data_IF_965264862049
#
_entry.id   IF_965264862049
#
_cell.length_a   1.000
_cell.length_b   1.000
_cell.length_c   1.000
_cell.angle_alpha   90.00
_cell.angle_beta   90.00
_cell.angle_gamma   90.00
#
_symmetry.space_group_name_H-M   'P 1'
#
loop_
_entity.id
_entity.type
_entity.pdbx_description
1 polymer ?
#
# COMPACT_ATOMS: atom_id res chain seq x y z
N UNK A 1 -1.91 19.29 -18.26
CA UNK A 1 -2.88 18.95 -17.92
C UNK A 1 -4.07 19.87 -18.34
N UNK A 2 -3.98 21.34 -18.37
CA UNK A 2 -4.67 22.56 -18.93
C UNK A 2 -5.21 22.50 -20.29
N UNK A 3 -3.74 22.28 -21.02
CA UNK A 3 -4.02 21.79 -22.29
C UNK A 3 -5.44 21.27 -22.56
N UNK A 4 -5.64 19.48 -21.69
CA UNK A 4 -6.48 18.47 -22.25
C UNK A 4 -8.02 19.12 -21.49
N UNK A 5 -8.01 20.02 -20.15
CA UNK A 5 -8.94 20.16 -19.39
C UNK A 5 -9.56 21.22 -19.92
N UNK A 6 -9.02 22.47 -20.94
CA UNK A 6 -9.85 23.48 -21.42
C UNK A 6 -10.53 23.15 -23.08
N UNK A 7 -10.16 21.82 -23.22
CA UNK A 7 -11.12 21.60 -24.82
C UNK A 7 -11.88 20.55 -24.00
N UNK A 8 -12.33 20.50 -22.33
CA UNK A 8 -13.49 19.70 -22.00
C UNK A 8 -14.10 20.49 -21.39
N UNK A 9 -15.82 20.25 -21.89
CA UNK A 9 -16.93 21.23 -21.18
C UNK A 9 -17.26 20.84 -19.78
N UNK A 10 -16.06 20.99 -18.97
CA UNK A 10 -15.80 21.09 -17.30
C UNK A 10 -15.47 22.12 -16.97
N UNK A 11 -15.66 22.45 -15.48
CA UNK A 11 -14.73 23.45 -14.63
C UNK A 11 -13.93 22.45 -14.15
N UNK A 12 -12.86 22.95 -13.54
CA UNK A 12 -11.69 21.97 -13.24
C UNK A 12 -11.08 22.72 -12.21
N UNK A 13 -10.24 21.87 -10.94
CA UNK A 13 -8.79 22.43 -10.52
C UNK A 13 -8.01 21.53 -10.14
N UNK A 14 -6.89 22.14 -10.21
CA UNK A 14 -5.70 21.62 -9.73
C UNK A 14 -4.84 21.78 -8.46
N UNK A 15 -5.22 20.24 -7.91
CA UNK A 15 -4.28 20.58 -6.46
C UNK A 15 -2.68 19.98 -6.49
N UNK A 16 -1.77 20.61 -6.11
CA UNK A 16 -1.05 20.25 -6.25
C UNK A 16 -0.10 19.91 -4.71
N UNK A 17 0.11 18.55 -4.79
CA UNK A 17 0.43 18.28 -3.00
C UNK A 17 1.64 17.99 -2.64
N UNK A 18 2.52 19.02 -2.28
CA UNK A 18 3.98 18.85 -1.93
C UNK A 18 4.15 18.15 -0.51
N UNK A 19 5.02 17.28 -0.47
CA UNK A 19 4.93 16.26 0.52
C UNK A 19 6.40 16.63 1.13
N UNK A 20 6.14 17.94 1.53
CA UNK A 20 7.63 18.37 2.35
C UNK A 20 8.61 18.90 1.59
N UNK A 21 8.90 18.86 0.43
CA UNK A 21 9.81 19.37 -0.62
C UNK A 21 11.17 20.25 0.52
N UNK A 22 12.05 19.96 0.30
CA UNK A 22 12.98 21.42 0.76
C UNK A 22 14.11 21.61 -0.46
N UNK A 23 13.51 21.56 -1.65
CA UNK A 23 14.29 22.04 -2.60
C UNK A 23 13.15 23.49 -3.10
N UNK A 24 13.60 23.94 -3.93
CA UNK A 24 12.59 24.80 -5.19
C UNK A 24 10.87 25.05 -5.31
N UNK A 25 10.86 23.41 -5.35
CA UNK A 25 9.39 23.17 -5.45
C UNK A 25 8.54 23.85 -5.02
N UNK A 26 8.62 24.52 -3.60
CA UNK A 26 7.64 25.14 -3.15
C UNK A 26 7.57 26.56 -3.79
N UNK A 27 8.10 27.42 -3.95
CA UNK A 27 8.38 28.49 -4.81
C UNK A 27 7.62 28.45 -6.31
N UNK A 28 8.29 27.28 -6.70
CA UNK A 28 7.56 27.32 -8.28
C UNK A 28 6.21 27.05 -8.24
N UNK A 29 5.52 25.98 -7.40
CA UNK A 29 4.00 26.04 -6.91
C UNK A 29 3.64 27.18 -6.14
N UNK A 30 4.05 28.66 -5.97
CA UNK A 30 3.66 29.84 -5.70
C UNK A 30 3.48 30.44 -6.70
N UNK A 31 4.51 30.14 -7.57
CA UNK A 31 4.16 31.35 -8.90
C UNK A 31 2.65 30.45 -9.65
N UNK A 32 3.20 29.16 -9.76
CA UNK A 32 2.16 28.45 -10.38
C UNK A 32 0.29 28.95 -10.16
N UNK A 33 -0.27 28.92 -8.62
CA UNK A 33 -0.76 29.68 -7.95
C UNK A 33 -1.20 31.01 -8.05
N UNK A 34 -0.47 31.97 -8.45
CA UNK A 34 -0.59 33.25 -8.69
C UNK A 34 -0.77 33.24 -10.41
N UNK A 35 -0.28 32.50 -10.98
CA UNK A 35 -0.40 32.54 -12.68
C UNK A 35 -1.99 31.77 -13.14
N UNK A 36 -2.17 30.59 -12.22
CA UNK A 36 -3.82 30.00 -13.05
C UNK A 36 -4.49 30.10 -11.61
N UNK A 37 -5.28 30.68 -11.85
CA UNK A 37 -6.54 30.53 -10.93
C UNK A 37 -7.15 29.24 -10.94
N UNK A 38 -6.84 28.01 -11.51
CA UNK A 38 -7.60 26.71 -11.38
C UNK A 38 -6.29 26.00 -11.01
N UNK A 39 -5.36 26.50 -10.18
CA UNK A 39 -4.25 25.61 -9.56
C UNK A 39 -4.36 26.32 -7.98
N UNK A 40 -4.37 25.29 -7.39
CA UNK A 40 -4.10 25.07 -5.78
C UNK A 40 -2.92 23.99 -5.07
N UNK A 41 -1.81 24.94 -4.10
CA UNK A 41 -1.33 24.25 -3.64
C UNK A 41 -1.53 23.79 -2.04
N UNK A 42 -0.90 22.55 -1.91
CA UNK A 42 -0.79 22.38 -0.36
C UNK A 42 0.80 22.14 -0.21
N UNK A 43 1.44 22.30 0.86
CA UNK A 43 2.45 22.61 1.10
C UNK A 43 2.19 21.58 2.47
N UNK A 44 2.24 20.36 2.49
CA UNK A 44 2.53 19.46 4.16
C UNK A 44 4.29 20.27 5.09
N UNK A 45 3.92 19.99 6.35
CA UNK A 45 4.55 19.99 7.23
C UNK A 45 6.09 19.51 7.23
N UNK A 46 6.14 18.44 6.45
CA UNK A 46 7.47 17.41 6.14
C UNK A 46 7.02 16.57 5.55
N UNK A 47 7.95 15.72 5.00
CA UNK A 47 7.42 14.13 4.18
C UNK A 47 6.60 13.29 4.87
N UNK A 48 5.54 13.07 4.74
CA UNK A 48 4.72 12.50 5.50
C UNK A 48 3.93 10.91 4.50
N UNK A 49 5.02 10.73 2.89
CA UNK A 49 4.87 9.55 2.56
C UNK A 49 3.59 9.49 1.17
N UNK A 50 4.35 9.32 -0.04
CA UNK A 50 3.13 9.17 -0.86
C UNK A 50 1.55 9.12 -0.87
N UNK A 51 0.98 8.25 0.02
CA UNK A 51 0.06 7.25 0.42
C UNK A 51 -0.99 9.01 0.71
N UNK A 52 -0.34 9.85 1.66
CA UNK A 52 -0.34 10.33 2.58
C UNK A 52 -0.85 12.04 2.10
N UNK A 53 0.43 11.89 1.03
CA UNK A 53 0.15 13.31 0.27
C UNK A 53 -1.45 13.05 -0.70
N UNK A 54 -1.17 12.06 -1.29
CA UNK A 54 -2.79 11.77 -2.07
C UNK A 54 -4.08 12.01 -1.54
N UNK A 55 -3.96 11.33 -0.30
CA UNK A 55 -4.99 11.53 0.63
C UNK A 55 -5.13 13.32 0.93
N UNK A 56 -4.08 13.50 1.18
CA UNK A 56 -4.56 15.19 1.62
C UNK A 56 -5.05 16.01 0.63
N UNK A 57 -4.71 15.82 -1.13
CA UNK A 57 -4.87 15.82 -2.25
C UNK A 57 -6.59 15.70 -2.70
N UNK A 58 -7.29 14.36 -2.11
CA UNK A 58 -8.65 14.03 -1.82
C UNK A 58 -9.19 14.26 -1.34
N UNK A 59 -8.85 14.92 -0.06
CA UNK A 59 -9.42 15.33 1.01
C UNK A 59 -10.20 16.80 0.91
N UNK A 60 -8.98 17.69 0.09
CA UNK A 60 -9.31 18.74 -0.21
C UNK A 60 -9.60 19.19 -1.61
N UNK A 61 -10.18 18.02 -2.08
CA UNK A 61 -10.98 18.44 -3.49
C UNK A 61 -12.19 18.71 -3.83
N UNK A 62 -12.95 19.78 -4.24
CA UNK A 62 -13.83 19.68 -4.66
C UNK A 62 -15.21 19.32 -5.88
N UNK A 63 -14.54 18.81 -6.65
CA UNK A 63 -14.79 18.17 -7.79
C UNK A 63 -15.72 16.92 -7.90
N UNK A 64 -16.85 17.28 -8.58
CA UNK A 64 -17.63 15.59 -8.71
C UNK A 64 -16.95 14.55 -8.77
N UNK A 65 -15.73 14.62 -9.88
CA UNK A 65 -15.26 13.45 -10.01
C UNK A 65 -13.83 14.15 -9.48
N UNK A 66 -12.78 13.13 -8.81
CA UNK A 66 -11.31 13.70 -8.58
C UNK A 66 -10.12 12.14 -9.36
N UNK A 67 -9.26 12.85 -9.91
CA UNK A 67 -8.63 12.30 -10.54
C UNK A 67 -7.22 12.31 -9.73
N UNK A 68 -6.38 11.08 -9.49
CA UNK A 68 -5.14 11.40 -8.74
C UNK A 68 -4.06 10.80 -9.94
N UNK A 69 -3.17 11.60 -9.92
CA UNK A 69 -1.96 11.89 -10.63
C UNK A 69 -0.56 11.87 -9.94
N UNK A 70 0.59 11.36 -10.72
CA UNK A 70 1.99 11.54 -10.03
C UNK A 70 2.23 12.43 -10.91
N UNK A 71 3.41 13.56 -10.27
CA UNK A 71 3.72 14.42 -11.25
C UNK A 71 5.31 14.52 -11.68
N UNK A 72 5.42 12.86 -11.69
CA UNK A 72 7.11 12.46 -12.20
C UNK A 72 6.92 12.32 -13.99
N UNK A 73 5.92 12.73 -14.92
CA UNK A 73 5.30 12.39 -15.94
C UNK A 73 5.28 11.16 -16.57
N UNK A 74 4.70 10.35 -15.82
CA UNK A 74 4.96 8.99 -16.30
C UNK A 74 3.03 8.87 -16.34
N UNK A 75 2.52 9.88 -15.62
CA UNK A 75 0.91 9.11 -15.99
C UNK A 75 0.41 10.32 -17.21
N UNK A 76 0.39 9.94 -18.43
CA UNK A 76 0.07 10.65 -19.49
C UNK A 76 -1.46 11.71 -19.44
N UNK A 77 -1.26 12.75 -19.14
CA UNK A 77 -2.55 14.14 -19.51
C UNK A 77 -3.20 13.46 -20.44
N UNK A 78 -2.94 12.91 -21.33
CA UNK A 78 -4.18 12.61 -22.50
C UNK A 78 -4.82 11.76 -22.50
N UNK A 79 -5.05 11.05 -21.30
CA UNK A 79 -5.79 9.78 -20.57
C UNK A 79 -7.23 10.55 -19.87
N UNK A 80 -6.88 11.98 -19.71
CA UNK A 80 -7.97 12.20 -18.76
C UNK A 80 -9.64 12.45 -19.20
N UNK A 81 -9.65 12.24 -20.62
CA UNK A 81 -10.96 12.73 -21.65
C UNK A 81 -10.95 10.93 -21.09
N UNK A 82 -10.72 9.78 -21.60
CA UNK A 82 -10.55 8.54 -21.75
C UNK A 82 -11.28 7.92 -20.36
N UNK A 83 -10.75 8.88 -18.94
CA UNK A 83 -10.93 8.56 -17.38
C UNK A 83 -12.33 9.38 -17.42
N UNK A 84 -12.83 10.21 -18.10
CA UNK A 84 -14.08 11.20 -17.75
C UNK A 84 -14.81 10.60 -18.55
N UNK A 85 -14.96 9.93 -19.85
CA UNK A 85 -15.74 9.29 -20.37
C UNK A 85 -16.23 8.10 -19.38
N UNK A 86 -15.30 6.98 -19.32
CA UNK A 86 -15.65 6.30 -18.57
C UNK A 86 -16.47 5.97 -17.34
N UNK A 87 -16.26 7.45 -16.41
CA UNK A 87 -16.97 8.05 -15.46
C UNK A 87 -18.14 8.04 -15.80
N UNK A 88 -18.96 9.16 -17.10
CA UNK A 88 -20.04 9.26 -17.53
C UNK A 88 -20.81 7.96 -18.00
N UNK A 89 -20.04 6.89 -18.43
CA UNK A 89 -20.77 5.96 -18.75
C UNK A 89 -21.52 5.26 -17.55
N UNK A 90 -20.86 5.60 -16.25
CA UNK A 90 -21.67 5.41 -15.00
C UNK A 90 -20.96 4.22 -14.37
N UNK A 91 -19.48 4.58 -14.14
CA UNK A 91 -18.31 3.88 -13.61
C UNK A 91 -18.26 4.87 -12.51
N UNK A 92 -18.06 4.20 -10.83
CA UNK A 92 -17.39 4.98 -9.62
C UNK A 92 -15.87 5.51 -9.70
N UNK A 93 -15.70 4.07 -10.35
CA UNK A 93 -14.05 4.49 -10.36
C UNK A 93 -13.58 3.85 -11.37
N UNK A 94 -12.84 4.47 -11.86
CA UNK A 94 -11.96 4.04 -12.98
C UNK A 94 -10.33 4.12 -13.03
N UNK A 95 -9.93 2.83 -12.69
CA UNK A 95 -8.55 2.31 -12.28
C UNK A 95 -7.52 2.57 -13.75
N UNK A 96 -6.37 3.03 -13.51
CA UNK A 96 -5.77 2.89 -14.86
C UNK A 96 -4.50 1.46 -14.36
N UNK A 97 -4.17 0.67 -15.19
CA UNK A 97 -3.42 -0.53 -15.96
C UNK A 97 -1.66 -0.02 -16.57
N UNK A 98 -1.25 0.27 -15.76
CA UNK A 98 0.37 0.01 -16.82
C UNK A 98 0.77 -1.55 -17.03
N UNK A 99 0.65 -1.23 -19.01
CA UNK A 99 1.31 -2.05 -19.76
C UNK A 99 2.48 -2.41 -19.88
N UNK A 100 2.62 -3.39 -19.45
CA UNK A 100 4.01 -3.74 -19.13
C UNK A 100 4.95 -4.16 -20.45
N UNK A 101 5.63 -2.53 -20.21
CA UNK A 101 6.95 -2.22 -21.75
C UNK A 101 7.47 -3.75 -21.86
N UNK A 102 8.34 -4.05 -22.99
CA UNK A 102 8.59 -6.00 -23.10
C UNK A 102 10.23 -5.34 -22.64
N UNK A 103 11.04 -4.49 -22.16
CA UNK A 103 11.99 -4.33 -21.90
C UNK A 103 12.01 -5.03 -20.16
N UNK A 104 11.08 -4.91 -19.86
CA UNK A 104 10.94 -5.99 -18.49
C UNK A 104 12.19 -7.24 -18.08
N UNK A 105 13.36 -7.22 -18.11
CA UNK A 105 14.29 -8.54 -18.06
C UNK A 105 12.92 -9.68 -16.91
N UNK A 106 13.49 -11.00 -17.30
CA UNK A 106 12.76 -12.25 -17.17
C UNK A 106 12.81 -12.34 -15.50
N UNK A 107 13.88 -11.91 -14.65
CA UNK A 107 14.05 -12.04 -13.59
C UNK A 107 13.07 -11.12 -12.32
N UNK A 108 12.83 -9.82 -13.72
CA UNK A 108 11.83 -8.63 -13.00
C UNK A 108 10.21 -9.29 -12.88
N UNK A 109 10.13 -9.91 -14.21
CA UNK A 109 8.51 -10.44 -14.76
C UNK A 109 8.23 -11.92 -13.36
N UNK A 110 9.31 -12.34 -13.17
CA UNK A 110 9.22 -13.82 -12.30
C UNK A 110 8.66 -13.06 -10.96
N UNK A 111 9.70 -12.83 -10.60
CA UNK A 111 9.23 -11.74 -9.14
C UNK A 111 8.58 -10.97 -9.04
N UNK A 112 8.16 -10.19 -9.82
CA UNK A 112 6.64 -9.66 -9.75
C UNK A 112 5.39 -10.60 -9.61
N UNK A 113 5.56 -11.35 -11.05
CA UNK A 113 4.28 -12.24 -10.38
C UNK A 113 4.22 -13.47 -9.55
N UNK A 114 5.55 -13.69 -8.87
CA UNK A 114 5.49 -14.16 -7.89
C UNK A 114 4.92 -13.14 -6.51
N UNK A 115 5.95 -12.00 -6.14
CA UNK A 115 5.16 -11.42 -5.56
C UNK A 115 3.46 -11.00 -5.53
N UNK A 116 2.33 -10.68 -6.66
CA UNK A 116 1.26 -10.48 -6.74
C UNK A 116 0.34 -11.81 -6.53
N UNK A 117 1.30 -13.31 -6.44
CA UNK A 117 0.56 -14.29 -6.26
C UNK A 117 0.27 -14.45 -4.85
N UNK A 118 1.41 -14.13 -4.12
CA UNK A 118 1.76 -14.20 -2.56
C UNK A 118 0.65 -13.31 -1.88
N UNK A 119 0.83 -11.95 -2.49
CA UNK A 119 0.06 -10.89 -2.04
C UNK A 119 -1.38 -11.49 -1.68
N UNK A 120 -2.14 -11.54 -3.41
CA UNK A 120 -3.92 -12.03 -3.34
C UNK A 120 -3.91 -13.17 -2.78
N UNK A 121 -3.03 -14.31 -2.51
CA UNK A 121 -3.32 -15.25 -1.33
C UNK A 121 -3.24 -15.11 -0.02
N UNK A 122 -2.55 -14.23 0.32
CA UNK A 122 -2.55 -13.77 1.52
C UNK A 122 -3.26 -12.42 2.51
N UNK A 123 -4.15 -11.63 1.18
CA UNK A 123 -4.73 -10.13 1.58
C UNK A 123 -6.21 -10.84 0.90
N UNK A 124 -7.46 -10.59 2.06
CA UNK A 124 -8.72 -10.31 1.26
C UNK A 124 -8.74 -9.22 0.12
N UNK A 125 -8.26 -8.60 0.26
CA UNK A 125 -8.05 -7.65 -0.88
C UNK A 125 -7.59 -8.00 -2.34
N UNK A 126 -8.41 -7.91 -3.44
CA UNK A 126 -7.34 -8.55 -5.04
C UNK A 126 -6.64 -7.29 -5.20
N UNK A 127 -5.17 -7.47 -5.16
CA UNK A 127 -4.57 -5.99 -5.67
C UNK A 127 -3.98 -6.30 -7.57
N UNK A 128 -4.67 -5.68 -7.92
CA UNK A 128 -4.36 -5.94 -9.57
C UNK A 128 -3.09 -5.78 -9.88
N UNK A 129 -2.10 -7.07 -10.60
CA UNK A 129 -1.03 -6.62 -11.48
C UNK A 129 -0.92 -5.04 -12.08
N UNK A 130 0.44 -4.10 -11.87
CA UNK A 130 0.41 -2.82 -12.86
C UNK A 130 -0.84 -2.08 -12.40
N UNK A 131 -0.86 -1.74 -11.73
CA UNK A 131 -2.38 -1.20 -11.24
C UNK A 131 -1.97 0.57 -10.72
N UNK A 132 -1.99 1.49 -11.65
CA UNK A 132 -1.40 3.01 -10.60
C UNK A 132 -2.04 3.38 -9.66
N UNK A 133 -1.79 4.69 -9.36
CA UNK A 133 -1.84 5.56 -8.55
C UNK A 133 -2.78 6.62 -9.36
N UNK A 134 -2.86 6.56 -10.45
CA UNK A 134 -3.54 7.11 -11.50
C UNK A 134 -4.79 6.61 -11.74
N UNK A 135 -5.86 7.62 -11.48
CA UNK A 135 -7.20 7.26 -11.43
C UNK A 135 -8.24 8.07 -10.98
N UNK A 136 -9.72 8.26 -11.55
CA UNK A 136 -10.92 8.79 -11.22
C UNK A 136 -11.56 7.99 -10.12
N UNK A 137 -11.91 8.90 -9.51
CA UNK A 137 -13.21 8.24 -8.32
C UNK A 137 -14.03 9.55 -8.45
N UNK A 138 -15.16 8.91 -8.14
CA UNK A 138 -16.32 9.37 -8.33
C UNK A 138 -16.62 10.49 -6.85
N UNK A 139 -16.97 11.76 -6.70
CA UNK A 139 -16.98 12.57 -5.32
C UNK A 139 -17.56 11.04 -4.23
N UNK A 140 -18.80 10.53 -4.78
CA UNK A 140 -19.22 9.72 -3.41
C UNK A 140 -18.20 8.51 -2.89
N UNK A 141 -17.25 8.16 -3.92
CA UNK A 141 -16.26 7.15 -3.20
C UNK A 141 -15.35 7.95 -2.47
N UNK A 142 -14.70 9.32 -3.22
CA UNK A 142 -13.99 10.07 -2.16
C UNK A 142 -14.69 10.33 -0.59
N UNK A 143 -15.61 10.56 -0.59
CA UNK A 143 -16.81 10.92 0.96
C UNK A 143 -16.64 9.70 1.16
N UNK A 144 -16.99 8.28 0.78
CA UNK A 144 -16.63 7.08 1.57
C UNK A 144 -15.37 7.15 1.69
N UNK A 145 -14.10 7.34 1.04
CA UNK A 145 -12.67 6.98 1.41
C UNK A 145 -12.42 7.82 2.43
N UNK A 146 -12.74 9.35 3.02
CA UNK A 146 -12.58 10.09 4.05
C UNK A 146 -12.70 9.44 5.21
N UNK A 147 -14.11 8.40 5.34
CA UNK A 147 -14.27 7.87 6.40
C UNK A 147 -13.06 6.90 6.90
N UNK A 148 -12.61 6.47 6.14
CA UNK A 148 -11.18 5.78 6.71
C UNK A 148 -9.56 6.17 7.12
N UNK A 149 -9.20 6.19 8.06
CA UNK A 149 -8.68 7.35 8.78
C UNK A 149 -7.44 6.48 9.37
N UNK A 150 -7.07 5.18 8.71
CA UNK A 150 -6.18 4.12 8.96
C UNK A 150 -4.67 4.46 8.66
N UNK A 151 -3.88 4.89 10.08
CA UNK A 151 -2.22 5.56 9.57
C UNK A 151 -1.52 4.92 8.16
N UNK A 152 -1.85 3.41 8.49
CA UNK A 152 -0.78 2.54 7.21
C UNK A 152 -1.55 2.03 6.44
N UNK A 153 -2.19 3.31 5.29
CA UNK A 153 -2.90 3.40 4.26
C UNK A 153 -2.22 2.66 2.40
N UNK A 154 -3.16 1.67 2.21
CA UNK A 154 -2.42 1.25 0.62
C UNK A 154 -3.86 1.60 0.36
N UNK A 155 -3.78 2.60 -0.27
CA UNK A 155 -5.01 3.49 -1.28
C UNK A 155 -5.81 2.41 -2.55
N UNK A 156 -4.86 1.60 -2.80
CA UNK A 156 -5.17 0.69 -3.84
C UNK A 156 -6.02 -0.06 -3.21
N UNK A 157 -5.67 -0.98 -2.33
CA UNK A 157 -6.35 -1.60 -1.54
C UNK A 157 -7.92 -1.54 -0.97
N UNK A 158 -7.97 -0.20 -0.14
CA UNK A 158 -8.96 0.50 0.33
C UNK A 158 -10.04 0.75 -1.24
N UNK A 159 -9.35 1.35 -2.05
CA UNK A 159 -9.95 1.65 -2.90
C UNK A 159 -11.17 0.60 -3.76
N UNK A 160 -9.99 -0.89 -3.76
CA UNK A 160 -10.91 -2.10 -4.06
C UNK A 160 -11.73 -2.50 -3.30
N UNK A 161 -11.83 -2.56 -1.57
CA UNK A 161 -12.44 -2.72 -0.34
C UNK A 161 -14.08 -2.06 -0.62
N UNK A 162 -13.92 -1.12 -1.07
CA UNK A 162 -14.96 0.18 -1.48
C UNK A 162 -16.33 -0.71 -2.03
N UNK A 163 -16.29 -1.30 -2.79
CA UNK A 163 -17.54 -1.71 -3.29
C UNK A 163 -18.14 -1.34 -4.83
N UNK A 164 -17.76 -0.30 -4.94
CA UNK A 164 -18.45 0.76 -6.13
C UNK A 164 -18.12 0.18 -7.40
N UNK A 165 -18.97 0.78 -8.25
CA UNK A 165 -18.98 0.35 -9.95
C UNK A 165 -17.68 0.57 -10.38
N UNK A 166 -16.38 -0.28 -10.47
CA UNK A 166 -15.40 -0.24 -11.18
C UNK A 166 -14.91 -0.51 -12.62
N UNK A 167 -14.45 0.36 -13.24
CA UNK A 167 -13.29 -0.19 -14.50
C UNK A 167 -12.07 0.09 -14.96
N UNK A 168 -11.69 -0.22 -15.61
CA UNK A 168 -10.18 -0.04 -16.04
C UNK A 168 -10.09 0.03 -17.28
N UNK A 169 -9.24 1.14 -17.57
CA UNK A 169 -8.56 2.19 -18.95
C UNK A 169 -7.09 1.41 -18.38
N UNK A 170 -6.36 0.83 -19.51
CA UNK A 170 -5.04 0.57 -19.93
C UNK A 170 -4.10 1.22 -20.69
N UNK A 171 -2.94 1.52 -20.08
CA UNK A 171 -2.14 2.68 -20.72
C UNK A 171 -0.50 2.24 -20.80
N UNK A 172 0.12 2.80 -21.84
CA UNK A 172 1.50 2.89 -22.03
C UNK A 172 2.01 3.79 -21.24
N UNK A 173 2.85 3.58 -20.10
CA UNK A 173 3.52 4.52 -19.77
C UNK A 173 4.51 5.53 -20.07
N UNK A 174 4.84 6.80 -20.59
CA UNK A 174 5.79 7.00 -21.31
C UNK A 174 7.42 7.18 -20.09
N UNK A 175 8.54 6.80 -21.17
CA UNK A 175 10.07 6.96 -20.43
C UNK A 175 10.15 8.26 -19.41
N UNK A 176 10.36 7.64 -18.12
CA UNK A 176 10.62 8.83 -17.08
C UNK A 176 11.68 9.53 -18.01
N UNK A 177 11.13 10.65 -17.23
CA UNK A 177 12.12 12.40 -17.81
C UNK A 177 13.24 12.51 -16.57
N UNK A 178 13.33 12.38 -15.76
CA UNK A 178 14.52 12.64 -14.76
C UNK A 178 14.71 11.63 -13.61
N UNK A 179 15.26 10.85 -13.05
CA UNK A 179 15.68 9.85 -11.93
C UNK A 179 16.02 8.67 -12.86
N UNK A 180 16.06 7.25 -11.35
CA UNK A 180 16.56 6.26 -11.45
C UNK A 180 15.87 5.69 -10.47
N UNK A 181 15.45 4.64 -10.77
CA UNK A 181 14.21 3.69 -10.15
C UNK A 181 15.10 3.71 -8.60
N UNK A 182 14.49 3.28 -7.47
CA UNK A 182 14.99 3.68 -5.96
C UNK A 182 14.72 2.50 -5.47
N UNK A 183 13.96 1.24 -6.54
CA UNK A 183 13.62 0.24 -6.32
C UNK A 183 14.51 -0.89 -5.95
N UNK A 184 15.03 -1.34 -4.95
CA UNK A 184 16.19 -2.25 -4.21
C UNK A 184 14.70 -3.74 -3.67
N UNK A 185 15.60 -5.06 -3.93
CA UNK A 185 14.97 -6.24 -3.22
C UNK A 185 14.57 -6.12 -2.30
N UNK A 186 15.39 -5.29 -1.28
CA UNK A 186 15.02 -5.05 0.17
C UNK A 186 13.81 -4.31 0.21
N UNK A 187 13.95 -3.33 -0.50
CA UNK A 187 12.69 -2.50 -0.12
C UNK A 187 11.62 -3.51 -1.07
N UNK A 188 11.39 -4.32 -2.07
CA UNK A 188 10.34 -4.91 -2.29
C UNK A 188 9.78 -5.67 -1.47
N UNK A 189 10.64 -6.57 -0.73
CA UNK A 189 10.55 -7.64 0.98
C UNK A 189 9.66 -6.68 1.84
N UNK A 190 10.61 -5.62 2.13
CA UNK A 190 9.65 -4.69 3.05
C UNK A 190 8.17 -4.29 2.94
N UNK A 191 8.11 -4.04 1.49
CA UNK A 191 6.80 -3.02 1.05
C UNK A 191 5.74 -4.75 0.95
N UNK A 192 6.38 -5.88 1.09
CA UNK A 192 5.05 -6.99 0.74
C UNK A 192 5.23 -7.29 2.34
N UNK A 193 6.07 -7.26 2.98
CA UNK A 193 5.96 -7.47 4.80
C UNK A 193 4.68 -6.81 5.10
N UNK A 194 5.33 -5.45 4.64
CA UNK A 194 4.16 -3.95 5.37
C UNK A 194 2.43 -4.36 4.92
N UNK A 195 2.43 -4.86 3.48
CA UNK A 195 1.00 -4.70 3.07
C UNK A 195 0.57 -5.94 3.74
N UNK A 196 0.95 -7.46 3.61
CA UNK A 196 0.66 -8.61 4.25
C UNK A 196 0.42 -8.18 5.98
N UNK A 197 1.23 -7.28 6.72
CA UNK A 197 0.59 -7.25 8.04
C UNK A 197 -0.42 -6.05 8.27
N UNK A 198 -0.39 -5.29 7.12
CA UNK A 198 -1.35 -3.93 6.88
C UNK A 198 -2.77 -5.02 6.88
N UNK A 199 -3.01 -6.03 6.11
CA UNK A 199 -4.09 -6.15 5.50
C UNK A 199 -4.66 -8.01 5.70
N UNK A 200 -3.63 -8.05 6.58
CA UNK A 200 -3.60 -9.45 6.57
C UNK A 200 -3.56 -10.10 8.14
N UNK A 201 -4.85 -10.86 8.58
CA UNK A 201 -4.38 -11.61 9.82
C UNK A 201 -3.76 -13.32 9.74
N UNK A 202 -3.63 -13.27 8.39
CA UNK A 202 -2.57 -14.86 8.49
C UNK A 202 -1.28 -14.75 9.30
N UNK A 203 -0.34 -13.81 9.53
CA UNK A 203 0.67 -14.00 10.11
C UNK A 203 0.23 -14.89 12.03
N UNK A 204 -0.81 -13.72 12.10
CA UNK A 204 -1.40 -14.30 13.45
C UNK A 204 -1.67 -15.73 13.62
N UNK A 205 -2.75 -15.90 12.52
CA UNK A 205 -3.19 -17.63 12.43
C UNK A 205 -1.97 -18.04 12.28
N UNK A 206 -1.04 -18.15 11.55
CA UNK A 206 0.22 -19.13 11.53
C UNK A 206 0.75 -19.34 12.63
N UNK A 207 0.88 -18.44 12.96
CA UNK A 207 1.76 -18.24 14.65
C UNK A 207 0.82 -19.24 15.76
N UNK A 208 -0.49 -19.18 15.71
CA UNK A 208 -1.69 -19.78 16.33
C UNK A 208 -1.41 -21.01 15.80
N UNK A 209 -1.60 -21.77 14.84
CA UNK A 209 -1.87 -22.69 14.24
C UNK A 209 0.26 -23.84 14.65
N UNK A 210 1.08 -22.65 14.44
CA UNK A 210 2.22 -23.55 14.58
C UNK A 210 2.19 -23.58 16.17
N UNK A 211 1.90 -22.85 16.96
CA UNK A 211 1.95 -23.11 18.57
C UNK A 211 1.18 -24.24 18.77
N UNK A 212 -0.15 -24.90 18.00
CA UNK A 212 -1.04 -25.59 18.10
C UNK A 212 -0.34 -27.14 18.02
N UNK A 213 0.69 -26.64 16.63
CA UNK A 213 1.50 -28.03 16.46
C UNK A 213 2.47 -28.13 17.35
N UNK A 214 2.96 -27.35 17.73
CA UNK A 214 4.51 -26.97 18.71
C UNK A 214 3.81 -28.15 20.14
N UNK A 215 2.98 -27.41 20.56
CA UNK A 215 2.25 -28.18 21.61
C UNK A 215 1.96 -29.49 21.41
N UNK A 216 1.22 -30.34 20.22
CA UNK A 216 0.97 -31.22 20.42
C UNK A 216 2.41 -32.19 20.34
N UNK A 217 3.34 -31.70 19.47
CA UNK A 217 4.48 -32.18 19.42
C UNK A 217 5.43 -32.19 21.05
N UNK A 218 5.53 -31.61 21.39
CA UNK A 218 5.56 -31.53 23.11
C UNK A 218 5.24 -32.64 23.88
N UNK A 219 3.82 -32.61 23.65
CA UNK A 219 3.04 -33.81 24.33
C UNK A 219 3.53 -34.96 23.69
N UNK A 220 3.52 -34.88 22.63
CA UNK A 220 4.00 -36.87 22.08
C UNK A 220 5.49 -36.86 22.62
N UNK A 221 6.28 -35.77 22.53
CA UNK A 221 7.57 -35.89 23.34
C UNK A 221 7.95 -36.63 25.02
N UNK A 222 6.50 -35.75 25.39
CA UNK A 222 6.45 -36.15 27.31
C UNK A 222 5.93 -37.45 27.10
N UNK A 223 5.18 -37.68 26.37
CA UNK A 223 4.32 -39.16 26.74
C UNK A 223 5.98 -40.25 25.84
N UNK A 224 6.31 -40.20 24.71
CA UNK A 224 7.67 -40.81 24.62
C UNK A 224 8.75 -41.34 26.10
N UNK A 225 8.80 -39.62 26.63
CA UNK A 225 9.81 -39.66 27.87
C UNK A 225 9.16 -40.72 28.74
N UNK A 226 8.11 -40.56 29.08
CA UNK A 226 7.63 -41.38 30.19
C UNK A 226 7.66 -42.80 30.30
N UNK A 227 7.27 -42.75 28.60
CA UNK A 227 7.07 -44.57 28.51
C UNK A 227 9.24 -44.78 28.44
N UNK A 228 9.82 -44.17 28.03
CA UNK A 228 11.35 -44.62 27.65
C UNK A 228 11.62 -45.14 29.26
N UNK A 229 11.07 -44.09 30.39
CA UNK A 229 11.46 -44.39 31.94
C UNK A 229 11.07 -45.13 32.39
N UNK A 230 9.58 -45.50 32.00
CA UNK A 230 9.03 -47.01 32.79
C UNK A 230 9.19 -48.40 31.73
N UNK A 231 10.14 -48.19 30.89
CA UNK A 231 10.69 -49.53 30.06
C UNK A 231 12.39 -49.69 30.90
N UNK A 232 12.84 -48.35 31.56
CA UNK A 232 14.26 -48.43 31.74
C UNK A 232 15.22 -47.91 30.79
N UNK A 233 14.73 -47.71 30.02
CA UNK A 233 15.43 -46.97 28.13
C UNK A 233 15.82 -45.87 28.67
N UNK A 234 16.43 -45.62 29.28
CA UNK A 234 17.00 -43.98 29.36
C UNK A 234 18.47 -43.56 28.58
N UNK A 235 18.19 -42.95 27.41
CA UNK A 235 19.04 -42.33 26.96
C UNK A 235 19.33 -41.22 27.06
N UNK A 236 21.14 -40.83 27.11
CA UNK A 236 21.58 -40.03 27.41
C UNK A 236 20.82 -38.81 26.55
N UNK A 237 20.20 -37.83 27.31
CA UNK A 237 19.75 -36.69 26.12
C UNK A 237 19.73 -35.31 26.26
N UNK A 238 20.88 -35.11 26.80
CA UNK A 238 21.67 -33.18 27.13
C UNK A 238 21.40 -32.85 25.82
N UNK A 239 22.00 -32.95 24.95
CA UNK A 239 22.06 -32.56 23.71
C UNK A 239 20.92 -31.95 22.72
N UNK A 240 19.97 -32.92 23.24
CA UNK A 240 18.69 -33.25 21.84
C UNK A 240 17.80 -32.27 22.93
N UNK A 241 17.42 -32.44 24.18
CA UNK A 241 17.13 -31.42 25.40
C UNK A 241 17.40 -29.87 24.91
N UNK A 242 18.58 -29.56 24.78
CA UNK A 242 19.42 -28.33 24.70
C UNK A 242 18.29 -27.67 23.22
N UNK A 243 18.86 -28.83 22.05
CA UNK A 243 18.50 -28.46 20.19
C UNK A 243 16.73 -28.06 20.83
N UNK A 244 15.90 -28.64 21.50
CA UNK A 244 14.59 -28.73 21.77
C UNK A 244 14.48 -27.44 22.22
N UNK A 245 14.86 -27.37 23.56
CA UNK A 245 15.00 -25.78 24.35
C UNK A 245 15.25 -24.10 23.34
N UNK A 246 15.91 -24.74 22.60
CA UNK A 246 16.77 -23.14 21.95
C UNK A 246 15.33 -23.45 20.27
N UNK A 247 15.39 -24.34 19.63
CA UNK A 247 14.38 -24.94 18.57
C UNK A 247 12.89 -23.75 19.38
N UNK A 248 12.62 -24.20 20.54
CA UNK A 248 11.03 -24.04 21.10
C UNK A 248 11.05 -22.10 21.30
N UNK A 249 12.10 -21.91 22.33
CA UNK A 249 12.50 -20.76 22.64
C UNK A 249 12.61 -19.64 21.26
N UNK A 250 13.25 -20.14 20.43
CA UNK A 250 13.33 -18.81 19.05
C UNK A 250 12.06 -18.87 18.66
N UNK A 251 11.35 -20.41 17.95
CA UNK A 251 9.82 -19.85 17.84
C UNK A 251 9.23 -19.07 18.74
N UNK A 252 8.83 -18.98 19.54
CA UNK A 252 8.60 -18.48 20.64
C UNK A 252 8.94 -16.92 20.74
N UNK A 253 9.82 -16.43 20.52
CA UNK A 253 10.03 -14.87 20.15
C UNK A 253 10.01 -14.55 19.15
N UNK A 254 9.78 -15.42 17.72
CA UNK A 254 9.68 -15.14 16.53
C UNK A 254 7.88 -14.56 16.57
N UNK A 255 6.89 -15.95 17.34
CA UNK A 255 5.68 -15.34 17.34
C UNK A 255 5.49 -13.78 18.46
N UNK A 256 6.29 -13.71 19.55
CA UNK A 256 6.20 -12.79 20.32
C UNK A 256 6.03 -10.95 19.29
N UNK A 257 7.44 -11.54 18.71
CA UNK A 257 7.72 -10.14 17.82
C UNK A 257 6.36 -9.83 16.47
N UNK A 258 6.09 -11.00 15.94
CA UNK A 258 4.89 -10.79 15.39
C UNK A 258 3.67 -10.39 16.01
N UNK A 259 2.97 -10.51 17.16
CA UNK A 259 2.54 -10.33 17.64
C UNK A 259 2.75 -8.77 18.46
N UNK A 260 3.96 -8.45 18.82
CA UNK A 260 4.38 -6.75 18.92
C UNK A 260 4.15 -6.11 18.00
N UNK A 261 4.67 -6.54 16.75
CA UNK A 261 4.22 -5.55 15.34
C UNK A 261 2.88 -5.40 15.12
N UNK A 262 1.93 -6.43 15.50
CA UNK A 262 0.54 -5.79 15.29
C UNK A 262 0.07 -5.10 16.66
N UNK A 263 0.56 -5.11 17.82
CA UNK A 263 0.46 -4.08 18.90
C UNK A 263 1.00 -2.86 17.99
N UNK A 264 1.81 -2.51 18.12
CA UNK A 264 2.63 -1.45 17.41
C UNK A 264 1.55 -0.77 16.68
N UNK A 265 1.03 -1.57 15.95
CA UNK A 265 -0.03 -0.96 14.77
C UNK A 265 -1.28 -0.39 15.47
N UNK A 266 -1.68 -1.08 16.07
CA UNK A 266 -2.83 -0.75 17.09
C UNK A 266 -2.39 0.61 17.74
N UNK A 267 -1.44 0.70 18.38
CA UNK A 267 -1.00 1.65 19.28
C UNK A 267 -0.94 2.70 18.61
N UNK A 268 -0.51 2.54 17.01
CA UNK A 268 -0.42 3.97 16.62
C UNK A 268 -1.81 4.08 15.86
N UNK A 269 -2.94 3.87 15.62
CA UNK A 269 -4.22 3.90 15.83
C UNK A 269 -5.14 4.42 16.32
N UNK A 270 -4.73 3.95 17.80
CA UNK A 270 -5.37 4.11 19.50
C UNK A 270 -5.17 5.98 19.70
N UNK A 271 -3.86 5.84 19.12
CA UNK A 271 -3.18 7.49 19.36
C UNK A 271 -4.30 8.61 18.52
N UNK A 272 -4.97 8.25 17.45
CA UNK A 272 -5.67 8.75 16.63
C UNK A 272 -5.44 10.26 15.96
N UNK A 273 -3.99 10.31 16.17
CA UNK A 273 -3.10 11.45 15.12
C UNK A 273 -3.78 11.93 13.84
N UNK A 274 -3.89 13.54 13.69
CA UNK A 274 -4.12 13.44 11.94
C UNK A 274 -3.12 12.61 11.12
N UNK A 275 -3.64 12.23 10.03
CA UNK A 275 -2.51 11.64 9.11
C UNK A 275 -1.67 12.19 8.62
N UNK A 276 -2.24 13.81 8.23
CA UNK A 276 -0.77 14.72 7.55
C UNK A 276 -1.49 15.93 8.59
N UNK A 277 0.17 16.70 8.37
CA UNK A 277 -0.16 18.04 8.62
C UNK A 277 0.05 19.49 7.42
N UNK A 278 -0.94 20.52 6.95
CA UNK A 278 -0.79 21.23 6.22
C UNK A 278 -0.02 22.53 6.71
N UNK A 279 1.38 22.91 6.23
CA UNK A 279 2.17 23.88 6.47
C UNK A 279 1.68 25.43 6.02
N UNK A 280 0.95 25.41 4.94
CA UNK A 280 0.79 26.29 3.96
C UNK A 280 -0.29 25.75 2.58
N UNK A 281 -0.89 26.71 2.70
CA UNK A 281 -2.32 26.60 1.63
C UNK A 281 -1.84 28.09 0.43
N UNK A 282 -1.96 27.62 -0.86
CA UNK A 282 -1.51 28.54 -1.53
C UNK A 282 -2.61 28.50 -2.88
#
# INVERSE_FOLDING_TARGET
VTKYMSDLPYDYEIIFVDDGSTDATPLVLSRLTQQDSHVRALILARNFGHQLAITCGMDHASGDAIITMDGDLQHPPSMLPDLIQKWNEGFDIVQTVRLATDDAGLFKKVSSGLYYTLINALSPVYIRPGGSDFRLIDRRVAETFKQFREHDRFIRGMIGDIGYKQTVVEFVAPKRYAGKSKFSLHKMFSFALDGIMAYSKTPLRISFYAGIFSGLLSLLMILHVLYSKLTDQVTPGWTTTMIVVCLIGGLQLIFLGIIGEYIGRIFEEVKNRPLYWIKTEL
#
